data_IF_786551618159
#
_entry.id   IF_786551618159
#
_cell.length_a   1.000
_cell.length_b   1.000
_cell.length_c   1.000
_cell.angle_alpha   90.00
_cell.angle_beta   90.00
_cell.angle_gamma   90.00
#
_symmetry.space_group_name_H-M   'P 1'
#
loop_
_entity.id
_entity.type
_entity.pdbx_description
1 polymer ?
#
# COMPACT_ATOMS: atom_id res chain seq x y z
N UNK A 1 -10.37 13.77 14.97
CA UNK A 1 -9.77 13.45 13.56
C UNK A 1 -10.53 12.64 12.99
N UNK A 2 -10.16 12.26 11.48
CA UNK A 2 -11.24 11.56 10.75
C UNK A 2 -10.34 10.89 9.49
N UNK A 3 -10.47 9.61 9.28
CA UNK A 3 -9.49 9.53 7.81
C UNK A 3 -10.87 7.90 7.11
N UNK A 4 -10.25 8.14 5.98
CA UNK A 4 -11.23 7.86 4.74
C UNK A 4 -9.38 6.78 3.68
N UNK A 5 -10.22 5.53 3.00
CA UNK A 5 -8.85 5.55 2.05
C UNK A 5 -8.78 6.79 1.11
N UNK A 6 -7.41 6.12 0.10
CA UNK A 6 -6.95 6.84 -0.99
C UNK A 6 -7.50 5.49 -2.01
N UNK A 7 -8.52 5.51 -2.96
CA UNK A 7 -8.89 4.18 -3.98
C UNK A 7 -9.38 4.81 -5.23
N UNK A 8 -8.34 4.33 -6.25
CA UNK A 8 -8.51 4.63 -7.76
C UNK A 8 -8.22 3.42 -8.28
N UNK A 9 -8.38 1.91 -7.96
CA UNK A 9 -8.19 0.74 -8.43
C UNK A 9 -9.80 0.45 -8.63
N UNK A 10 -9.89 -0.68 -9.55
CA UNK A 10 -11.07 -1.16 -9.86
C UNK A 10 -11.37 -2.40 -8.78
N UNK A 11 -10.85 -2.68 -8.36
CA UNK A 11 -11.00 -3.59 -6.72
C UNK A 11 -12.18 -3.19 -6.04
N UNK A 12 -13.17 -3.78 -5.26
CA UNK A 12 -13.16 -3.74 -3.81
C UNK A 12 -12.47 -3.24 -3.16
N UNK A 13 -13.27 -2.00 -2.08
CA UNK A 13 -12.69 -1.47 -1.07
C UNK A 13 -13.72 -1.01 -0.02
N UNK A 14 -13.27 -0.79 0.77
CA UNK A 14 -14.57 -0.79 2.06
C UNK A 14 -14.49 0.77 2.04
N UNK A 15 -15.75 1.40 1.61
CA UNK A 15 -15.77 2.93 1.34
C UNK A 15 -16.34 3.65 2.78
N UNK A 16 -15.51 3.16 3.89
CA UNK A 16 -16.13 3.68 5.24
C UNK A 16 -15.23 5.11 5.52
N UNK A 17 -15.53 5.72 6.49
CA UNK A 17 -14.33 6.94 7.49
C UNK A 17 -14.41 6.15 8.54
N UNK A 18 -13.06 6.41 8.95
CA UNK A 18 -13.02 6.34 10.59
C UNK A 18 -12.77 7.66 11.09
N UNK A 19 -13.40 7.98 12.54
CA UNK A 19 -13.09 8.88 13.56
C UNK A 19 -12.37 8.67 14.50
N UNK A 20 -12.06 9.57 15.36
CA UNK A 20 -11.47 9.28 16.55
C UNK A 20 -11.64 11.37 16.99
N UNK A 21 -11.73 11.41 18.67
CA UNK A 21 -12.43 12.26 19.27
C UNK A 21 -10.80 12.80 19.87
N UNK A 22 -10.48 14.07 19.80
CA UNK A 22 -9.35 14.39 20.18
C UNK A 22 -10.21 15.78 21.52
N UNK A 23 -10.53 15.70 22.57
CA UNK A 23 -10.92 16.41 23.91
C UNK A 23 -9.43 17.07 24.46
N UNK A 24 -10.16 18.39 24.58
CA UNK A 24 -8.84 19.10 25.12
C UNK A 24 -9.50 19.42 26.80
N UNK A 25 -8.54 18.93 27.53
CA UNK A 25 -8.86 19.30 29.09
C UNK A 25 -8.71 20.84 29.66
N UNK A 26 -9.66 21.23 29.99
CA UNK A 26 -9.28 22.57 30.31
C UNK A 26 -8.71 22.29 32.58
N UNK A 27 -7.63 23.02 32.44
CA UNK A 27 -6.84 22.68 33.91
C UNK A 27 -7.97 23.12 35.20
N UNK A 28 -7.76 22.27 36.40
CA UNK A 28 -8.85 22.63 37.29
C UNK A 28 -8.70 23.94 38.08
N UNK A 29 -7.68 24.65 37.95
CA UNK A 29 -7.20 26.15 38.25
C UNK A 29 -8.28 27.14 37.91
N UNK A 30 -8.44 27.11 36.69
CA UNK A 30 -9.60 28.25 36.11
C UNK A 30 -10.91 28.16 36.45
N UNK A 31 -11.05 29.17 37.32
CA UNK A 31 -12.77 29.32 38.38
C UNK A 31 -13.58 29.21 36.90
N UNK A 32 -13.84 28.58 35.90
CA UNK A 32 -14.38 28.40 34.65
C UNK A 32 -15.18 27.66 34.82
N UNK A 33 -16.56 26.89 35.46
CA UNK A 33 -17.40 25.65 35.17
C UNK A 33 -17.06 25.04 33.84
N UNK A 34 -16.35 23.90 33.70
CA UNK A 34 -15.91 23.19 32.59
C UNK A 34 -17.53 22.79 31.75
N UNK A 35 -17.22 23.39 30.37
CA UNK A 35 -18.21 23.23 29.40
C UNK A 35 -18.41 21.65 29.21
N UNK A 36 -19.81 21.94 29.42
CA UNK A 36 -20.87 20.42 28.82
C UNK A 36 -19.77 20.09 27.40
N UNK A 37 -19.41 18.59 27.30
CA UNK A 37 -18.70 18.27 26.16
C UNK A 37 -19.96 18.38 25.01
N UNK A 38 -21.15 18.40 25.38
CA UNK A 38 -22.74 18.53 24.64
C UNK A 38 -22.41 20.45 23.90
N UNK A 39 -22.25 21.38 24.79
CA UNK A 39 -21.67 22.34 24.15
C UNK A 39 -20.67 23.16 23.39
N UNK A 40 -19.27 21.92 23.25
CA UNK A 40 -17.82 22.27 22.71
C UNK A 40 -18.16 22.07 21.30
N UNK A 41 -17.80 23.18 20.01
CA UNK A 41 -17.70 23.09 18.66
C UNK A 41 -17.16 21.52 18.60
N UNK A 42 -17.41 20.70 18.09
CA UNK A 42 -17.17 19.80 16.98
C UNK A 42 -16.38 20.24 15.68
N UNK A 43 -15.06 20.07 16.10
CA UNK A 43 -13.96 20.52 14.31
C UNK A 43 -14.01 19.59 13.85
N UNK A 44 -14.96 19.13 12.72
CA UNK A 44 -14.67 18.11 11.58
C UNK A 44 -13.77 18.53 10.29
N UNK A 45 -12.15 17.87 10.21
CA UNK A 45 -11.39 18.04 8.99
C UNK A 45 -12.74 17.71 7.76
N UNK A 46 -11.94 18.84 6.95
CA UNK A 46 -12.83 18.65 5.43
C UNK A 46 -11.76 17.14 4.39
N UNK A 47 -11.95 16.13 4.18
CA UNK A 47 -11.53 15.37 3.50
C UNK A 47 -11.44 15.28 1.99
N UNK A 48 -10.04 15.30 1.53
CA UNK A 48 -10.27 15.09 -0.47
C UNK A 48 -11.14 13.85 -0.76
N UNK A 49 -11.35 14.15 -1.63
CA UNK A 49 -12.33 13.00 -2.47
C UNK A 49 -11.31 11.40 -2.56
N UNK A 50 -12.11 10.70 -2.68
CA UNK A 50 -11.67 9.36 -2.85
C UNK A 50 -10.52 8.77 -3.85
N UNK A 51 -10.57 9.63 -4.59
CA UNK A 51 -9.86 9.09 -6.09
C UNK A 51 -9.03 10.40 -6.39
N UNK A 52 -8.60 11.46 -5.65
CA UNK A 52 -8.05 12.63 -5.33
C UNK A 52 -6.30 11.92 -5.11
N UNK A 53 -5.81 11.65 -6.56
CA UNK A 53 -4.60 11.71 -6.74
C UNK A 53 -3.50 12.85 -6.55
N UNK A 54 -4.31 13.91 -6.97
CA UNK A 54 -3.22 14.93 -6.62
C UNK A 54 -3.15 15.54 -5.01
N UNK A 55 -3.83 15.12 -4.46
CA UNK A 55 -4.13 15.21 -2.72
C UNK A 55 -2.60 14.29 -2.12
N UNK A 56 -3.08 13.49 -2.92
CA UNK A 56 -2.32 11.69 -2.33
C UNK A 56 -0.90 12.12 -2.59
N UNK A 57 -0.56 12.58 -4.20
CA UNK A 57 0.61 12.72 -4.64
C UNK A 57 1.43 14.25 -3.80
N UNK A 58 0.72 15.15 -3.85
CA UNK A 58 1.56 16.01 -2.87
C UNK A 58 1.71 15.73 -1.59
N UNK A 59 1.07 14.81 -0.37
CA UNK A 59 1.29 14.54 0.61
C UNK A 59 2.55 13.73 0.69
N UNK A 60 2.17 12.59 -0.29
CA UNK A 60 4.00 11.96 0.05
C UNK A 60 5.14 12.40 -0.71
N UNK A 61 4.75 13.32 -1.81
CA UNK A 61 6.12 14.48 -2.01
C UNK A 61 6.87 15.36 -1.06
N UNK A 62 5.54 15.28 0.36
CA UNK A 62 6.44 15.75 1.53
C UNK A 62 7.28 15.03 2.50
N UNK A 63 6.94 13.86 2.46
CA UNK A 63 7.69 12.86 3.29
C UNK A 63 9.46 13.05 2.48
N UNK A 64 10.23 13.17 3.75
CA UNK A 64 11.66 13.60 3.83
C UNK A 64 12.02 13.16 5.66
N UNK A 65 13.53 12.58 5.09
CA UNK A 65 14.13 12.30 6.51
C UNK A 65 14.59 13.71 7.19
N UNK A 66 14.73 13.64 8.23
CA UNK A 66 14.80 14.32 9.45
C UNK A 66 16.17 15.25 8.83
N UNK A 67 17.25 14.35 8.80
CA UNK A 67 18.80 14.55 8.49
C UNK A 67 19.62 15.58 9.13
N UNK A 68 19.28 15.53 10.33
CA UNK A 68 19.75 16.12 11.67
C UNK A 68 21.14 16.16 12.46
N UNK A 69 22.13 16.62 12.91
CA UNK A 69 23.30 16.38 13.45
C UNK A 69 23.29 15.12 14.29
N UNK A 70 22.12 15.01 14.99
CA UNK A 70 21.39 13.93 16.16
C UNK A 70 20.84 12.82 15.15
N UNK A 71 20.24 12.92 14.06
CA UNK A 71 19.26 12.33 13.30
C UNK A 71 19.85 12.02 11.69
N UNK A 72 21.28 11.79 11.43
CA UNK A 72 21.57 11.56 10.19
C UNK A 72 21.26 10.68 9.23
N UNK A 73 20.87 11.00 8.06
CA UNK A 73 19.91 10.32 7.09
C UNK A 73 21.59 9.65 6.08
N UNK A 74 21.92 8.68 6.15
CA UNK A 74 23.07 7.91 5.55
C UNK A 74 23.10 7.41 4.60
N UNK A 75 22.52 7.67 3.41
CA UNK A 75 21.90 7.32 2.42
C UNK A 75 23.46 6.89 1.35
N UNK A 76 23.02 5.75 0.70
CA UNK A 76 24.20 4.93 0.48
C UNK A 76 24.08 5.61 -1.51
N UNK A 77 25.50 5.98 -1.71
CA UNK A 77 26.25 6.78 -2.39
C UNK A 77 25.94 5.85 -3.52
N UNK A 78 26.43 4.57 -3.37
CA UNK A 78 26.80 3.14 -4.19
C UNK A 78 25.85 2.32 -4.86
N UNK A 79 25.64 2.19 -5.83
CA UNK A 79 24.48 1.29 -5.98
C UNK A 79 25.21 -0.03 -6.61
N UNK A 80 25.11 -1.14 -5.76
CA UNK A 80 25.90 -2.45 -6.41
C UNK A 80 24.99 -3.39 -7.14
N UNK A 81 23.65 -3.05 -7.57
CA UNK A 81 22.84 -3.93 -8.00
C UNK A 81 21.54 -3.12 -8.53
N UNK A 82 21.10 -3.39 -9.42
CA UNK A 82 20.03 -2.40 -9.81
C UNK A 82 18.45 -3.42 -10.12
N UNK A 83 17.41 -3.45 -9.56
CA UNK A 83 16.55 -4.09 -9.18
C UNK A 83 15.05 -3.60 -10.07
N UNK A 84 14.62 -4.05 -11.03
CA UNK A 84 13.41 -3.37 -11.40
C UNK A 84 12.14 -4.71 -10.66
N UNK A 85 11.45 -3.80 -10.21
CA UNK A 85 10.18 -4.80 -9.77
C UNK A 85 8.67 -4.24 -10.56
N UNK A 86 8.34 -5.59 -10.98
CA UNK A 86 6.67 -5.04 -10.96
C UNK A 86 5.54 -5.59 -10.24
N UNK A 87 4.60 -5.29 -9.71
CA UNK A 87 3.44 -5.41 -8.83
C UNK A 87 2.18 -5.88 -9.73
N UNK A 88 1.48 -6.71 -10.06
CA UNK A 88 0.87 -6.65 -10.24
C UNK A 88 -0.82 -7.35 -9.61
N UNK A 89 -2.47 -6.60 -10.45
CA UNK A 89 -3.03 -7.32 -9.59
C UNK A 89 -4.03 -7.90 -10.93
N UNK A 90 -4.58 -8.96 -10.60
CA UNK A 90 -4.88 -10.08 -11.94
C UNK A 90 -5.84 -10.70 -11.00
N UNK A 91 -6.83 -12.02 -11.84
CA UNK A 91 -7.10 -12.96 -11.29
C UNK A 91 -7.25 -14.16 -11.54
N UNK A 92 -7.22 -14.81 -10.61
CA UNK A 92 -7.21 -16.62 -11.58
C UNK A 92 -8.46 -17.40 -11.45
N UNK A 93 -8.73 -18.24 -12.12
CA UNK A 93 -10.16 -19.04 -12.18
C UNK A 93 -9.91 -19.71 -10.36
N UNK A 94 -11.09 -20.20 -10.09
CA UNK A 94 -11.77 -21.04 -8.95
C UNK A 94 -11.67 -22.38 -9.04
N UNK A 95 -11.45 -22.84 -8.56
CA UNK A 95 -11.89 -24.87 -8.31
C UNK A 95 -13.16 -24.98 -8.63
N UNK A 96 -13.62 -25.81 -9.50
CA UNK A 96 -14.72 -26.23 -10.02
C UNK A 96 -15.86 -26.75 -8.45
N UNK A 97 -17.08 -26.05 -9.07
CA UNK A 97 -18.06 -25.72 -7.92
C UNK A 97 -17.51 -25.21 -6.44
N UNK A 98 -16.77 -24.25 -6.66
CA UNK A 98 -16.54 -23.19 -6.03
C UNK A 98 -17.15 -21.85 -6.36
N UNK A 99 -17.76 -20.80 -5.84
CA UNK A 99 -17.98 -19.55 -6.33
C UNK A 99 -16.91 -18.59 -5.41
N UNK A 100 -16.45 -17.61 -5.61
CA UNK A 100 -15.34 -16.89 -5.53
C UNK A 100 -15.68 -15.49 -5.49
N UNK A 101 -14.98 -14.43 -4.97
CA UNK A 101 -15.62 -12.97 -4.38
C UNK A 101 -14.30 -12.38 -5.24
N UNK A 102 -14.36 -12.88 -6.79
CA UNK A 102 -13.76 -12.06 -7.82
C UNK A 102 -14.53 -11.17 -8.56
N UNK A 103 -14.12 -10.41 -9.81
CA UNK A 103 -15.32 -9.57 -10.66
C UNK A 103 -16.56 -9.93 -11.42
N UNK A 104 -15.76 -11.61 -11.42
CA UNK A 104 -17.15 -12.44 -12.78
C UNK A 104 -17.25 -13.58 -11.41
N UNK A 105 -17.62 -13.79 -9.99
CA UNK A 105 -18.34 -14.85 -9.09
C UNK A 105 -17.50 -16.07 -9.79
N UNK A 106 -16.73 -15.89 -10.71
CA UNK A 106 -15.96 -17.23 -11.26
C UNK A 106 -14.66 -17.36 -10.66
N UNK A 107 -13.78 -15.93 -10.66
CA UNK A 107 -12.43 -16.16 -10.42
C UNK A 107 -12.28 -15.65 -9.10
N UNK A 108 -10.96 -16.14 -8.31
CA UNK A 108 -10.43 -14.85 -7.14
C UNK A 108 -9.66 -13.84 -7.84
N UNK A 109 -9.50 -13.15 -6.87
CA UNK A 109 -8.20 -12.20 -6.73
C UNK A 109 -7.02 -12.19 -6.88
N UNK A 110 -5.82 -12.03 -7.47
CA UNK A 110 -4.92 -12.78 -7.57
C UNK A 110 -3.28 -11.47 -7.55
N UNK A 111 -2.52 -11.65 -6.76
CA UNK A 111 -1.30 -10.58 -7.09
C UNK A 111 0.14 -11.02 -7.22
N UNK A 112 0.98 -10.70 -8.51
CA UNK A 112 2.26 -11.01 -9.10
C UNK A 112 3.26 -9.62 -8.27
N UNK A 113 4.49 -10.03 -8.34
CA UNK A 113 5.59 -9.63 -7.59
C UNK A 113 6.55 -10.14 -8.65
N UNK A 114 7.15 -9.90 -9.86
CA UNK A 114 8.35 -10.06 -10.25
C UNK A 114 9.52 -9.08 -10.59
N UNK A 115 10.57 -9.28 -10.64
CA UNK A 115 11.86 -9.03 -9.81
C UNK A 115 12.88 -9.28 -11.28
N UNK A 116 13.39 -8.52 -11.44
CA UNK A 116 14.47 -8.28 -12.86
C UNK A 116 15.75 -7.50 -12.60
N UNK A 117 16.82 -8.53 -12.58
CA UNK A 117 17.98 -7.72 -12.51
C UNK A 117 18.40 -6.93 -13.59
N UNK A 118 18.70 -5.52 -13.32
CA UNK A 118 19.09 -4.75 -14.99
C UNK A 118 20.52 -5.82 -15.19
N UNK A 119 21.16 -6.49 -15.57
CA UNK A 119 22.29 -6.63 -16.42
C UNK A 119 22.04 -5.77 -17.13
N UNK A 120 23.30 -5.21 -17.66
CA UNK A 120 23.96 -4.17 -18.68
C UNK A 120 23.73 -5.28 -19.69
N UNK A 121 23.84 -6.46 -20.22
CA UNK A 121 23.65 -7.14 -21.09
C UNK A 121 22.74 -8.18 -21.45
N UNK A 122 21.56 -7.44 -22.36
CA UNK A 122 20.21 -8.24 -22.88
C UNK A 122 20.84 -10.29 -23.24
N UNK A 123 20.15 -11.35 -22.63
CA UNK A 123 20.28 -12.28 -23.31
C UNK A 123 19.12 -12.19 -23.53
N UNK A 124 18.78 -12.93 -25.31
CA UNK A 124 16.75 -12.42 -25.98
C UNK A 124 15.83 -13.86 -24.71
N UNK A 125 14.45 -13.24 -25.43
CA UNK A 125 13.38 -14.01 -24.49
C UNK A 125 13.54 -15.77 -24.45
N UNK A 126 14.09 -16.05 -22.93
CA UNK A 126 13.90 -17.25 -22.65
C UNK A 126 12.59 -17.95 -22.45
N UNK A 127 12.47 -18.43 -23.42
CA UNK A 127 10.52 -19.32 -23.56
C UNK A 127 10.66 -20.43 -22.55
N UNK A 128 10.67 -19.96 -20.94
CA UNK A 128 10.64 -21.11 -20.36
C UNK A 128 9.38 -20.73 -19.63
N UNK A 129 8.23 -21.62 -20.09
CA UNK A 129 6.99 -21.53 -18.91
C UNK A 129 7.64 -22.41 -17.12
N UNK A 130 7.25 -22.08 -16.70
CA UNK A 130 7.71 -22.56 -15.35
C UNK A 130 6.52 -23.51 -14.84
N UNK A 131 6.32 -24.84 -15.18
CA UNK A 131 5.22 -25.71 -14.31
C UNK A 131 5.36 -25.98 -13.04
N UNK A 132 4.54 -25.22 -12.43
CA UNK A 132 4.33 -25.54 -11.00
C UNK A 132 4.57 -26.90 -10.11
N UNK A 133 5.55 -26.20 -9.20
CA UNK A 133 5.33 -27.08 -8.04
C UNK A 133 5.78 -26.17 -7.05
N UNK A 134 4.97 -26.20 -5.71
CA UNK A 134 5.58 -25.47 -4.67
C UNK A 134 7.45 -25.41 -4.36
N UNK A 135 7.26 -23.86 -3.94
CA UNK A 135 8.77 -23.79 -3.32
C UNK A 135 9.05 -22.72 -3.42
N UNK A 136 9.14 -21.85 -1.92
CA UNK A 136 9.20 -20.63 -1.55
C UNK A 136 10.61 -20.43 -1.43
N UNK A 137 11.32 -20.40 -2.17
CA UNK A 137 12.35 -19.98 -3.16
C UNK A 137 12.67 -19.36 -4.04
N UNK A 138 13.16 -17.72 -4.07
CA UNK A 138 13.66 -16.87 -5.10
C UNK A 138 14.44 -17.85 -5.43
N UNK A 139 14.60 -18.63 -6.09
CA UNK A 139 15.58 -19.46 -7.13
C UNK A 139 16.50 -18.55 -7.34
N UNK A 140 17.95 -18.05 -7.09
CA UNK A 140 18.72 -17.31 -7.99
C UNK A 140 19.21 -18.41 -9.05
N UNK A 141 18.26 -18.19 -9.87
CA UNK A 141 18.58 -17.95 -11.64
C UNK A 141 18.85 -16.50 -11.84
N UNK A 142 20.19 -16.98 -13.17
CA UNK A 142 20.69 -15.12 -13.36
C UNK A 142 19.97 -14.22 -13.58
N UNK A 143 18.71 -14.03 -13.82
CA UNK A 143 17.94 -13.68 -14.49
C UNK A 143 17.06 -12.66 -14.41
N UNK A 144 15.82 -13.69 -14.20
CA UNK A 144 14.04 -13.48 -13.32
C UNK A 144 13.71 -14.76 -12.47
N UNK A 145 13.37 -13.98 -11.46
CA UNK A 145 12.56 -14.18 -10.31
C UNK A 145 10.78 -14.15 -10.07
N UNK A 146 9.63 -14.93 -10.29
CA UNK A 146 8.66 -14.80 -10.25
C UNK A 146 8.34 -14.83 -8.92
N UNK A 147 7.86 -14.18 -8.07
CA UNK A 147 6.79 -14.83 -6.74
C UNK A 147 5.59 -14.63 -6.94
N UNK A 148 4.63 -15.35 -6.53
CA UNK A 148 3.38 -15.75 -6.83
C UNK A 148 2.93 -16.13 -5.21
N UNK A 149 2.11 -14.91 -4.60
CA UNK A 149 1.41 -15.33 -3.41
C UNK A 149 -0.21 -15.19 -3.97
N UNK A 150 -0.78 -16.29 -3.81
CA UNK A 150 -1.87 -16.57 -3.79
C UNK A 150 -2.49 -16.06 -2.05
N UNK A 151 -3.41 -15.44 -2.09
CA UNK A 151 -4.61 -15.22 -0.50
C UNK A 151 -5.53 -15.91 -0.70
N UNK A 152 -5.67 -15.96 0.34
CA UNK A 152 -7.00 -17.24 1.22
C UNK A 152 -8.23 -17.13 0.39
#
# INVERSE_FOLDING_TARGET
>A
MTARPYATGLGTFDNSTVAAILEYKTPLNTHHSSPSIKNLPLLKPLLPALNDTSFATKFTNKLRSLASPQFPANVPQKVDKQFFFTVGLGTTPCQKNQTCQGPTNATKMTTSFECFTKDDSLPGPSSDTPRMNKLFLCHRSSTSGLCRQEFP
#
